data_IF_260080007518
#
_entry.id   IF_260080007518
#
_cell.length_a   1.000
_cell.length_b   1.000
_cell.length_c   1.000
_cell.angle_alpha   90.00
_cell.angle_beta   90.00
_cell.angle_gamma   90.00
#
_symmetry.space_group_name_H-M   'P 1'
#
loop_
_entity.id
_entity.type
_entity.pdbx_description
1 polymer ?
#
# COMPACT_ATOMS: atom_id res chain seq x y z
N UNK A 1 -1.13 -6.37 17.04
CA UNK A 1 0.23 -5.55 15.66
C UNK A 1 0.07 -6.60 14.28
N UNK A 2 0.47 -5.48 13.43
CA UNK A 2 -0.38 -5.91 12.02
C UNK A 2 0.64 -6.95 11.32
N UNK A 3 -0.33 -7.84 10.56
CA UNK A 3 0.88 -8.89 9.79
C UNK A 3 1.53 -8.37 8.87
N UNK A 4 2.47 -8.92 8.58
CA UNK A 4 3.22 -8.59 7.68
C UNK A 4 4.41 -9.98 6.46
N UNK A 5 4.01 -10.21 5.48
CA UNK A 5 4.96 -11.16 4.62
C UNK A 5 5.53 -10.90 3.69
N UNK A 6 6.90 -11.20 4.20
CA UNK A 6 8.00 -10.89 2.98
C UNK A 6 8.31 -11.97 2.27
N UNK A 7 8.47 -12.10 0.65
CA UNK A 7 9.04 -12.97 -0.33
C UNK A 7 9.83 -12.61 -1.14
N UNK A 8 11.15 -13.00 -1.47
CA UNK A 8 12.25 -12.68 -2.37
C UNK A 8 12.76 -14.11 -2.78
N UNK A 9 13.51 -14.04 -4.52
CA UNK A 9 13.89 -14.91 -5.02
C UNK A 9 15.19 -14.90 -5.17
N UNK A 10 16.09 -14.12 -4.87
CA UNK A 10 17.45 -14.12 -4.87
C UNK A 10 17.94 -13.81 -4.15
N UNK A 11 19.37 -13.70 -3.61
CA UNK A 11 19.88 -13.66 -2.65
C UNK A 11 20.16 -11.80 -1.92
N UNK A 12 20.38 -11.15 -3.69
CA UNK A 12 20.18 -9.62 -3.06
C UNK A 12 18.64 -9.51 -2.95
N UNK A 13 17.58 -10.23 -3.09
CA UNK A 13 16.47 -9.64 -2.64
C UNK A 13 16.16 -10.08 -0.72
N UNK A 14 16.85 -11.18 -0.57
CA UNK A 14 16.74 -11.24 0.74
C UNK A 14 17.48 -10.68 1.81
N UNK A 15 18.71 -9.51 1.11
CA UNK A 15 19.12 -8.29 1.66
C UNK A 15 18.31 -7.71 1.96
N UNK A 16 17.75 -7.21 1.05
CA UNK A 16 16.79 -5.89 0.59
C UNK A 16 15.53 -6.26 1.55
N UNK A 17 14.95 -7.29 1.98
CA UNK A 17 13.56 -7.53 2.77
C UNK A 17 14.08 -7.47 4.23
N UNK A 18 15.84 -7.91 4.33
CA UNK A 18 16.39 -7.45 6.08
C UNK A 18 16.78 -6.61 6.34
N UNK A 19 16.81 -5.48 5.52
CA UNK A 19 16.80 -4.17 5.39
C UNK A 19 15.05 -3.07 5.72
N UNK A 20 14.34 -3.70 4.63
CA UNK A 20 12.83 -3.65 4.84
C UNK A 20 12.10 -3.94 6.00
N UNK A 21 12.30 -5.34 6.44
CA UNK A 21 11.28 -5.41 7.09
C UNK A 21 12.09 -4.91 8.90
N UNK A 22 13.11 -4.18 9.38
CA UNK A 22 13.71 -3.19 10.00
C UNK A 22 13.02 -1.99 9.99
N UNK A 23 12.17 -1.40 8.94
CA UNK A 23 11.72 -0.30 8.92
C UNK A 23 10.05 -0.28 9.12
N UNK A 24 9.58 -1.32 9.66
CA UNK A 24 8.23 -1.58 9.66
C UNK A 24 8.47 -2.20 11.57
N UNK A 25 8.51 -1.45 12.37
CA UNK A 25 8.60 -1.92 13.88
C UNK A 25 7.02 -2.45 14.25
N UNK A 26 5.98 -1.68 13.68
CA UNK A 26 4.44 -2.15 13.79
C UNK A 26 4.14 -3.33 13.71
N UNK A 27 5.21 -3.99 12.79
CA UNK A 27 4.26 -5.53 11.85
C UNK A 27 4.92 -6.33 12.58
N UNK A 28 4.40 -7.54 13.01
CA UNK A 28 4.80 -8.74 12.45
C UNK A 28 5.65 -9.36 11.72
N UNK A 29 6.81 -9.10 11.20
CA UNK A 29 7.43 -9.50 9.98
C UNK A 29 7.46 -11.21 9.60
N UNK A 30 7.18 -11.86 8.95
CA UNK A 30 7.66 -13.73 8.45
C UNK A 30 8.25 -13.06 7.22
N UNK A 31 9.27 -13.78 7.20
CA UNK A 31 10.41 -14.06 5.63
C UNK A 31 10.39 -15.40 5.18
N UNK A 32 10.09 -14.97 3.49
CA UNK A 32 10.07 -16.26 2.87
C UNK A 32 11.10 -15.93 1.85
N UNK A 33 12.36 -16.94 1.67
CA UNK A 33 13.11 -16.70 0.48
C UNK A 33 13.47 -17.64 -0.35
N UNK A 34 13.29 -17.84 -1.64
CA UNK A 34 13.21 -19.08 -2.45
C UNK A 34 14.89 -19.11 -2.31
N UNK A 35 15.46 -20.45 -1.86
CA UNK A 35 16.81 -20.79 -2.04
C UNK A 35 17.25 -21.91 -3.27
N UNK A 36 18.40 -21.97 -3.42
CA UNK A 36 18.98 -22.30 -4.85
C UNK A 36 17.82 -23.52 -5.01
N UNK A 37 17.54 -24.17 -4.19
CA UNK A 37 16.57 -25.40 -4.64
C UNK A 37 15.01 -25.37 -5.02
N UNK A 38 14.63 -23.94 -5.48
CA UNK A 38 13.47 -23.42 -6.29
C UNK A 38 12.34 -23.93 -4.59
N UNK A 39 12.40 -23.81 -3.63
CA UNK A 39 11.62 -23.78 -2.23
C UNK A 39 11.48 -22.65 -1.74
N UNK A 40 10.32 -22.11 -1.66
CA UNK A 40 10.36 -21.13 -0.52
C UNK A 40 10.02 -21.41 0.57
N UNK A 41 11.21 -21.72 1.59
CA UNK A 41 11.17 -22.20 2.88
C UNK A 41 10.39 -23.63 3.52
N UNK A 42 10.42 -24.50 2.19
CA UNK A 42 9.27 -25.54 2.20
C UNK A 42 7.69 -25.15 1.41
N UNK A 43 7.28 -24.17 1.36
CA UNK A 43 6.40 -24.00 0.51
C UNK A 43 6.79 -23.20 -0.92
N UNK A 44 5.29 -23.61 -1.71
CA UNK A 44 4.72 -22.86 -3.01
C UNK A 44 4.79 -21.58 -2.91
N UNK A 45 4.93 -20.99 -3.88
CA UNK A 45 4.84 -19.21 -4.37
C UNK A 45 3.27 -19.25 -4.34
N UNK A 46 2.55 -20.14 -4.86
CA UNK A 46 0.92 -20.53 -4.91
C UNK A 46 0.49 -20.36 -3.63
N UNK A 47 0.84 -21.43 -3.11
CA UNK A 47 0.53 -21.67 -1.16
C UNK A 47 0.83 -20.60 -0.58
N UNK A 48 2.64 -20.05 -0.47
CA UNK A 48 2.34 -18.38 -0.09
C UNK A 48 1.51 -17.76 -0.40
N UNK A 49 1.43 -17.37 -1.41
CA UNK A 49 0.17 -15.97 -2.29
C UNK A 49 -1.25 -16.10 -1.72
N UNK A 50 -1.68 -17.48 -1.77
CA UNK A 50 -2.92 -17.97 -0.66
C UNK A 50 -3.16 -17.41 0.13
N UNK A 51 -2.57 -18.28 1.40
CA UNK A 51 -2.57 -17.75 2.67
C UNK A 51 -1.89 -16.42 2.95
N UNK A 52 -1.47 -15.61 2.42
CA UNK A 52 -0.68 -14.38 2.42
C UNK A 52 -2.36 -12.87 2.69
N UNK A 53 -2.72 -13.53 1.48
CA UNK A 53 -4.14 -12.87 0.81
C UNK A 53 -5.09 -12.76 1.25
N UNK A 54 -5.31 -13.91 2.39
CA UNK A 54 -6.07 -13.98 3.60
C UNK A 54 -5.41 -13.58 4.57
N UNK A 55 -4.44 -14.24 5.36
CA UNK A 55 -4.32 -13.39 6.24
C UNK A 55 -3.41 -12.65 6.85
N UNK A 56 -2.41 -11.39 6.45
CA UNK A 56 -2.20 -10.19 6.39
C UNK A 56 -2.59 -9.33 6.15
N UNK A 57 -2.23 -8.36 6.71
CA UNK A 57 -2.76 -6.60 6.66
C UNK A 57 -1.43 -6.31 5.62
N UNK A 58 -0.53 -6.59 5.28
CA UNK A 58 0.55 -6.47 4.39
C UNK A 58 1.34 -7.56 3.36
N UNK A 59 1.78 -7.22 2.07
CA UNK A 59 2.32 -8.31 1.64
C UNK A 59 3.54 -7.64 0.39
N UNK A 60 4.52 -8.00 0.67
CA UNK A 60 5.42 -7.64 0.13
C UNK A 60 6.54 -8.51 -0.81
N UNK A 61 6.70 -8.44 -2.21
CA UNK A 61 7.56 -9.00 -3.39
C UNK A 61 8.62 -8.37 -3.22
N UNK A 62 10.02 -8.88 -3.06
CA UNK A 62 10.92 -8.26 -3.41
C UNK A 62 11.79 -8.80 -4.66
N UNK A 63 11.42 -8.47 -5.72
CA UNK A 63 11.59 -9.08 -7.22
C UNK A 63 11.23 -8.36 -8.55
N UNK A 64 10.18 -8.93 -9.71
CA UNK A 64 9.87 -8.37 -10.38
C UNK A 64 7.98 -8.44 -9.82
N UNK A 65 7.70 -6.90 -10.57
CA UNK A 65 6.79 -6.68 -10.48
C UNK A 65 5.63 -7.92 -11.01
N UNK A 66 6.03 -8.60 -12.22
CA UNK A 66 5.04 -9.34 -13.17
C UNK A 66 5.09 -10.79 -11.69
N UNK A 67 5.85 -11.12 -10.96
CA UNK A 67 5.92 -12.30 -10.03
C UNK A 67 4.61 -12.41 -9.30
N UNK A 68 4.67 -11.12 -8.58
CA UNK A 68 3.56 -10.31 -7.54
C UNK A 68 2.68 -10.38 -8.07
N UNK A 69 1.99 -10.21 -9.58
CA UNK A 69 0.85 -10.01 -9.90
C UNK A 69 0.38 -10.96 -10.67
N UNK A 70 1.16 -11.88 -11.10
CA UNK A 70 0.64 -13.69 -11.05
C UNK A 70 0.36 -14.60 -10.27
N UNK A 71 1.22 -13.86 -8.55
CA UNK A 71 1.04 -14.50 -7.23
C UNK A 71 -0.58 -14.17 -6.71
N UNK A 72 -0.45 -12.77 -6.69
CA UNK A 72 -1.68 -12.16 -5.99
C UNK A 72 -3.02 -12.36 -6.52
N UNK A 73 -3.05 -12.07 -8.21
CA UNK A 73 -4.38 -12.23 -9.01
C UNK A 73 -5.60 -13.06 -9.22
N UNK A 74 -5.13 -14.46 -8.69
CA UNK A 74 -6.24 -15.43 -7.96
C UNK A 74 -6.88 -15.58 -7.24
N UNK A 75 -6.36 -14.42 -6.12
CA UNK A 75 -6.91 -14.45 -4.72
C UNK A 75 -7.39 -13.25 -4.43
N UNK A 76 -7.86 -12.14 -5.89
CA UNK A 76 -8.42 -11.04 -5.46
C UNK A 76 -9.84 -10.80 -5.02
N UNK A 77 -10.15 -9.86 -4.12
CA UNK A 77 -11.54 -10.16 -3.71
C UNK A 77 -11.76 -8.55 -4.02
N UNK A 78 -11.32 -7.83 -3.85
CA UNK A 78 -11.72 -6.39 -4.43
C UNK A 78 -10.65 -5.51 -3.19
N UNK A 79 -11.05 -4.27 -3.46
CA UNK A 79 -10.42 -2.98 -3.09
C UNK A 79 -10.24 -3.08 -1.44
N UNK A 80 -11.51 -3.23 -1.15
CA UNK A 80 -12.43 -3.04 0.69
C UNK A 80 -11.36 -4.49 1.68
N UNK A 81 -11.49 -5.62 0.75
CA UNK A 81 -10.46 -6.67 1.62
C UNK A 81 -9.30 -6.85 1.17
N UNK A 82 -8.62 -6.84 0.08
CA UNK A 82 -7.37 -7.14 -0.32
C UNK A 82 -6.62 -6.50 0.53
N UNK A 83 -5.76 -7.07 1.28
CA UNK A 83 -4.15 -6.20 2.18
C UNK A 83 -3.43 -5.55 1.02
N UNK A 84 -2.58 -4.83 1.82
CA UNK A 84 -1.63 -4.16 0.75
C UNK A 84 -0.25 -4.97 0.35
N UNK A 85 -0.19 -4.80 -0.95
CA UNK A 85 0.78 -5.31 -1.88
C UNK A 85 1.79 -4.42 -2.32
N UNK A 86 2.70 -4.48 -1.60
CA UNK A 86 3.81 -3.57 -2.28
C UNK A 86 4.88 -4.81 -3.03
N UNK A 87 5.54 -3.80 -4.10
CA UNK A 87 7.05 -5.10 -4.62
C UNK A 87 8.10 -4.12 -4.83
N UNK A 88 8.90 -4.54 -4.13
CA UNK A 88 10.70 -3.40 -4.44
C UNK A 88 11.26 -4.42 -5.33
N UNK A 89 11.85 -3.93 -5.64
CA UNK A 89 12.89 -4.48 -7.26
C UNK A 89 14.11 -4.95 -5.85
N UNK A 90 14.59 -6.33 -6.69
CA UNK A 90 15.90 -7.17 -5.74
C UNK A 90 16.80 -5.90 -5.43
N UNK A 91 17.38 -4.98 -5.96
CA UNK A 91 18.28 -4.00 -5.56
C UNK A 91 18.06 -3.12 -4.30
N UNK A 92 16.01 -2.54 -4.10
CA UNK A 92 15.79 -2.03 -3.22
C UNK A 92 15.98 -0.69 -3.99
N UNK A 93 15.87 0.00 -5.23
CA UNK A 93 15.71 1.00 -5.87
C UNK A 93 14.23 1.65 -5.97
N UNK A 94 13.74 1.02 -6.33
CA UNK A 94 12.17 1.08 -6.36
C UNK A 94 10.83 0.24 -5.48
N UNK A 95 10.39 1.36 -4.89
CA UNK A 95 9.05 0.64 -4.05
C UNK A 95 7.77 1.00 -4.74
N UNK A 96 6.80 -0.05 -5.33
CA UNK A 96 5.78 0.11 -5.71
C UNK A 96 4.55 -0.13 -5.24
N UNK A 97 3.40 0.51 -4.38
CA UNK A 97 2.32 0.19 -4.39
C UNK A 97 1.73 -0.56 -5.44
N UNK A 98 1.45 -1.80 -5.21
CA UNK A 98 0.65 -2.94 -6.30
C UNK A 98 -1.10 -2.81 -6.00
N UNK A 99 -1.30 -2.86 -4.96
CA UNK A 99 -2.88 -3.48 -4.15
C UNK A 99 -2.74 -2.36 -2.76
N UNK A 100 -4.30 -1.88 -2.86
CA UNK A 100 -4.88 -1.57 -1.41
C UNK A 100 -3.92 -0.15 -0.99
N UNK A 101 -3.98 0.68 -1.99
CA UNK A 101 -3.04 1.89 -1.99
C UNK A 101 -3.48 3.07 -0.50
N UNK A 102 -4.82 3.42 -0.67
CA UNK A 102 -5.22 4.14 0.13
C UNK A 102 -5.60 3.19 1.47
N UNK A 103 -6.71 2.68 1.40
CA UNK A 103 -7.59 1.90 2.27
C UNK A 103 -6.63 0.66 3.08
N UNK A 104 -6.13 0.14 2.50
CA UNK A 104 -4.90 -0.54 2.56
C UNK A 104 -3.79 -0.21 3.03
N UNK A 105 -3.40 1.39 2.67
CA UNK A 105 -2.22 2.11 3.22
C UNK A 105 -1.12 1.76 2.64
N UNK A 106 -0.92 1.00 1.58
CA UNK A 106 0.18 0.59 0.42
C UNK A 106 1.11 1.78 0.37
N UNK A 107 0.43 2.85 -0.17
CA UNK A 107 1.24 4.22 -0.72
C UNK A 107 1.80 4.84 0.68
N UNK A 108 1.29 5.14 1.47
CA UNK A 108 2.07 5.24 2.86
C UNK A 108 3.36 4.18 3.32
N UNK A 109 3.04 3.41 3.41
CA UNK A 109 3.81 2.08 3.90
C UNK A 109 5.13 2.02 2.22
N UNK A 110 4.85 2.16 1.75
CA UNK A 110 5.87 2.37 0.18
C UNK A 110 6.23 3.62 0.69
N UNK A 111 6.32 5.06 1.08
CA UNK A 111 6.93 5.69 0.81
C UNK A 111 7.92 5.47 2.25
N UNK A 112 7.77 5.18 3.38
CA UNK A 112 8.09 4.73 4.52
C UNK A 112 9.64 3.94 4.49
N UNK A 113 9.13 2.97 3.19
CA UNK A 113 10.04 1.80 3.04
C UNK A 113 10.86 2.44 1.95
N UNK A 114 10.37 3.29 1.02
CA UNK A 114 11.53 4.22 0.34
C UNK A 114 12.32 5.19 0.93
N UNK A 115 11.90 5.67 1.81
CA UNK A 115 12.77 6.88 2.28
C UNK A 115 14.06 5.58 3.24
N UNK A 116 13.02 4.38 4.11
CA UNK A 116 14.27 3.91 4.70
C UNK A 116 15.09 3.18 4.10
N UNK A 117 14.96 2.53 2.56
CA UNK A 117 15.57 2.35 1.61
C UNK A 117 16.36 3.08 0.60
N UNK A 118 16.30 4.49 1.13
CA UNK A 118 17.25 5.62 -0.22
C UNK A 118 16.48 5.04 -1.62
N UNK A 119 15.24 4.84 -1.67
CA UNK A 119 14.49 4.68 -3.11
C UNK A 119 13.62 5.25 -3.74
N UNK A 120 13.11 5.06 -4.60
CA UNK A 120 11.66 5.70 -5.34
C UNK A 120 10.92 5.32 -5.33
N UNK A 121 10.05 6.01 -4.56
CA UNK A 121 8.34 5.28 -4.23
C UNK A 121 7.81 5.83 -5.74
N UNK A 122 7.42 4.42 -6.21
CA UNK A 122 6.40 4.37 -7.65
C UNK A 122 4.77 4.67 -7.61
N UNK A 123 4.30 6.04 -6.75
CA UNK A 123 3.21 6.28 -6.63
C UNK A 123 2.03 6.11 -7.86
N UNK A 124 1.44 5.37 -7.85
CA UNK A 124 0.88 5.74 -9.49
C UNK A 124 -0.98 6.29 -9.61
N UNK A 125 -1.92 6.34 -8.12
CA UNK A 125 -2.63 7.00 -7.97
C UNK A 125 -3.33 8.02 -8.08
N UNK A 126 -4.21 8.85 -8.65
CA UNK A 126 -4.13 10.63 -9.49
C UNK A 126 -4.35 11.07 -8.38
N UNK A 127 -4.91 10.84 -7.05
CA UNK A 127 -4.77 11.81 -5.96
C UNK A 127 -3.70 12.25 -5.29
N UNK A 128 -2.77 11.14 -5.37
CA UNK A 128 -1.23 10.87 -4.21
C UNK A 128 -0.50 12.06 -5.97
N UNK A 129 -0.52 11.52 -6.90
CA UNK A 129 -0.13 12.45 -8.31
C UNK A 129 -0.41 13.92 -8.45
N UNK A 130 -1.86 14.17 -7.86
CA UNK A 130 -2.50 15.36 -8.39
C UNK A 130 -2.76 16.12 -6.77
N UNK A 131 -2.06 15.45 -5.72
CA UNK A 131 -2.15 16.06 -4.32
C UNK A 131 -3.50 16.94 -4.08
N UNK A 132 -4.55 15.72 -4.58
CA UNK A 132 -6.05 16.73 -3.80
C UNK A 132 -6.59 15.68 -2.97
N UNK A 133 -7.17 16.26 -2.25
CA UNK A 133 -7.82 16.12 -0.62
C UNK A 133 -8.32 14.25 -0.88
N UNK A 134 -7.79 13.61 -0.51
CA UNK A 134 -8.06 11.72 -0.09
C UNK A 134 -9.45 11.69 0.95
N UNK A 135 -9.95 11.60 1.15
CA UNK A 135 -11.49 11.19 2.24
C UNK A 135 -10.93 10.42 2.86
N UNK A 136 -10.89 8.90 2.58
CA UNK A 136 -10.59 7.88 2.79
C UNK A 136 -9.23 8.08 3.42
N UNK A 137 -8.09 8.84 3.32
CA UNK A 137 -6.71 9.09 3.62
C UNK A 137 -6.91 9.51 4.59
N UNK A 138 -7.60 10.52 4.51
CA UNK A 138 -8.00 11.60 5.66
C UNK A 138 -8.63 11.29 6.86
N UNK A 139 -9.60 10.22 6.43
CA UNK A 139 -10.40 9.41 7.37
C UNK A 139 -9.95 8.69 8.52
N UNK A 140 -8.58 7.88 7.70
CA UNK A 140 -8.15 7.21 8.13
C UNK A 140 -7.11 7.55 9.69
N UNK A 141 -6.58 8.82 8.84
CA UNK A 141 -5.49 9.51 9.83
C UNK A 141 -5.69 10.11 10.94
N UNK A 142 -7.09 10.52 10.93
CA UNK A 142 -8.41 11.03 11.95
C UNK A 142 -8.93 9.90 12.83
N UNK A 143 -8.70 8.58 12.52
CA UNK A 143 -9.16 7.59 13.15
C UNK A 143 -10.63 7.70 12.99
N UNK A 144 -11.61 8.13 11.73
CA UNK A 144 -12.47 7.96 11.52
C UNK A 144 -13.13 7.38 10.41
N UNK A 145 -14.38 6.28 10.46
CA UNK A 145 -14.85 5.41 9.75
C UNK A 145 -15.60 6.49 8.51
N UNK A 146 -15.49 5.69 7.34
CA UNK A 146 -16.17 5.95 6.21
C UNK A 146 -17.11 5.48 6.32
N UNK A 147 -18.58 5.96 5.93
CA UNK A 147 -19.87 5.48 6.75
C UNK A 147 -20.52 4.90 4.65
N UNK A 148 -20.02 5.42 4.23
CA UNK A 148 -20.53 5.12 2.69
C UNK A 148 -19.26 5.19 1.76
N UNK A 149 -18.62 4.26 1.30
CA UNK A 149 -17.20 4.18 0.80
C UNK A 149 -17.68 4.54 -0.53
N UNK A 150 -18.66 4.16 -1.24
CA UNK A 150 -19.21 3.68 -2.52
C UNK A 150 -19.16 5.55 -3.11
N UNK A 151 -19.27 6.42 -1.83
CA UNK A 151 -19.32 7.56 -2.86
C UNK A 151 -17.87 8.50 -2.67
N UNK A 152 -16.95 7.70 -2.15
CA UNK A 152 -15.78 8.66 -2.06
C UNK A 152 -15.09 8.46 -4.00
N UNK A 153 -15.71 7.64 -4.70
CA UNK A 153 -15.26 7.91 -6.00
C UNK A 153 -15.51 9.09 -6.58
N UNK A 154 -16.62 9.51 -6.11
CA UNK A 154 -17.53 10.81 -6.62
C UNK A 154 -16.67 11.95 -6.48
N UNK A 155 -16.27 11.95 -4.87
CA UNK A 155 -15.61 13.46 -4.42
C UNK A 155 -14.27 13.43 -4.95
N UNK A 156 -13.60 12.46 -5.09
CA UNK A 156 -12.23 12.36 -5.81
C UNK A 156 -12.53 12.41 -7.07
N UNK A 157 -13.48 12.09 -7.92
CA UNK A 157 -13.44 12.26 -9.21
C UNK A 157 -13.85 13.72 -9.61
N UNK A 158 -14.61 14.69 -8.70
CA UNK A 158 -14.98 15.51 -8.72
C UNK A 158 -13.73 16.68 -8.21
N UNK A 159 -12.67 16.74 -7.47
CA UNK A 159 -11.75 17.08 -7.19
C UNK A 159 -10.46 17.02 -8.05
N UNK A 160 -10.63 15.91 -9.08
CA UNK A 160 -10.03 15.18 -9.91
C UNK A 160 -9.77 16.11 -11.18
N UNK A 161 -11.36 16.89 -11.34
CA UNK A 161 -11.57 17.58 -12.49
C UNK A 161 -11.60 19.37 -11.80
N UNK A 162 -10.84 18.98 -11.02
CA UNK A 162 -10.68 20.93 -10.14
C UNK A 162 -12.27 21.20 -9.64
N UNK A 163 -13.20 20.51 -9.75
CA UNK A 163 -14.20 20.90 -8.90
C UNK A 163 -14.45 21.64 -7.71
N UNK A 164 -15.39 22.67 -7.26
CA UNK A 164 -15.12 22.63 -5.93
C UNK A 164 -16.29 21.80 -5.21
N UNK A 165 -15.55 21.46 -4.36
CA UNK A 165 -16.27 20.33 -3.15
C UNK A 165 -16.55 20.82 -1.86
N UNK A 166 -18.22 21.15 -1.40
CA UNK A 166 -17.98 21.94 0.24
C UNK A 166 -17.93 20.66 1.15
N UNK A 167 -17.62 21.15 2.26
CA UNK A 167 -17.51 20.32 3.72
C UNK A 167 -18.49 20.57 4.35
N UNK A 168 -19.36 20.47 5.12
CA UNK A 168 -19.56 20.33 6.28
C UNK A 168 -19.39 19.46 7.75
N UNK A 169 -18.91 20.43 8.66
CA UNK A 169 -18.26 19.64 9.49
C UNK A 169 -18.82 20.02 11.12
N UNK A 170 -19.01 19.78 12.00
CA UNK A 170 -19.18 19.68 13.47
C UNK A 170 -17.65 20.32 14.38
N UNK A 171 -16.78 19.95 13.84
CA UNK A 171 -15.45 19.84 13.70
C UNK A 171 -14.33 20.57 13.01
N UNK A 172 -13.16 20.86 13.63
CA UNK A 172 -12.32 21.32 12.85
C UNK A 172 -11.90 20.11 11.45
N UNK A 173 -11.98 20.68 10.38
CA UNK A 173 -10.88 20.02 10.18
C UNK A 173 -9.73 20.32 8.89
N UNK A 174 -8.52 19.92 9.25
CA UNK A 174 -7.61 19.84 8.43
C UNK A 174 -7.12 19.31 7.19
N UNK A 175 -6.04 19.72 6.61
CA UNK A 175 -5.64 19.16 5.30
C UNK A 175 -5.89 19.31 4.47
N UNK A 176 -7.00 20.28 3.98
CA UNK A 176 -7.88 20.86 3.06
C UNK A 176 -7.23 21.43 2.71
N UNK A 177 -6.74 21.44 1.33
CA UNK A 177 -6.30 22.04 0.33
C UNK A 177 -7.08 23.86 0.13
N UNK A 178 -6.50 24.99 0.56
CA UNK A 178 -6.90 26.16 0.42
C UNK A 178 -7.42 26.10 -1.00
N UNK A 179 -8.69 26.20 -0.94
CA UNK A 179 -9.60 26.56 -2.13
C UNK A 179 -10.43 28.27 -1.16
N UNK A 180 -9.40 29.35 -1.34
CA UNK A 180 -10.00 30.70 -1.10
C UNK A 180 -11.72 30.59 0.31
N UNK A 181 -11.03 31.24 1.15
CA UNK A 181 -11.99 31.66 2.05
C UNK A 181 -13.01 32.19 1.56
N UNK A 182 -14.16 31.74 1.60
CA UNK A 182 -15.62 32.24 1.43
C UNK A 182 -16.12 32.24 2.85
N UNK A 183 -15.76 32.85 3.91
CA UNK A 183 -16.48 33.57 4.82
C UNK A 183 -17.88 33.73 4.21
N UNK A 184 -18.79 33.38 4.94
CA UNK A 184 -20.15 34.15 4.77
C UNK A 184 -20.53 33.62 6.58
#
# INVERSE_FOLDING_TARGET
MKHAKFVSFTLCGAQTVQKAVKLLPDFRCERYARTVDASLSGTSLKRFAQQAMVDCDLIVFVGATGIAVRAAAPYLMGKAYDPAVIVIDEQGKFVIPLLSGHLGGANEIAKTLAEGLNAVPVLTTATDGRQVFAVDTWAKAHSCAVLEPHYIKYVSGALLRGETVGVRSDFPVDGLLRSEEHTS
#
